data_IF_595923926856
#
_entry.id   IF_595923926856
#
_cell.length_a   1.000
_cell.length_b   1.000
_cell.length_c   1.000
_cell.angle_alpha   90.00
_cell.angle_beta   90.00
_cell.angle_gamma   90.00
#
_symmetry.space_group_name_H-M   'P 1'
#
loop_
_entity.id
_entity.type
_entity.pdbx_description
1 polymer ?
#
# COMPACT_ATOMS: atom_id res chain seq x y z
N UNK A 1 2.66 -0.95 -10.47
CA UNK A 1 2.30 -1.03 -11.53
C UNK A 1 1.16 -1.72 -12.14
N UNK A 2 0.10 -0.59 -12.57
CA UNK A 2 -1.17 -1.52 -12.78
C UNK A 2 -0.92 -2.61 -13.82
N UNK A 3 -1.00 -3.33 -13.64
CA UNK A 3 -0.75 -4.50 -15.23
C UNK A 3 -2.14 -4.38 -16.34
N UNK A 4 -1.34 -3.47 -17.35
CA UNK A 4 -2.34 -3.20 -18.00
C UNK A 4 -2.71 -4.47 -19.35
N UNK A 5 -2.49 -5.92 -19.21
CA UNK A 5 -2.55 -6.81 -19.78
C UNK A 5 -3.88 -7.57 -19.85
N UNK A 6 -4.71 -7.46 -18.80
CA UNK A 6 -6.19 -7.93 -18.63
C UNK A 6 -6.82 -6.80 -19.42
N UNK A 7 -6.64 -5.33 -19.59
CA UNK A 7 -7.46 -4.24 -20.47
C UNK A 7 -7.36 -4.67 -21.97
N UNK A 8 -6.31 -5.06 -22.23
CA UNK A 8 -6.26 -5.55 -24.17
C UNK A 8 -6.74 -6.89 -23.87
N UNK A 9 -6.99 -7.45 -23.02
CA UNK A 9 -7.32 -9.29 -23.21
C UNK A 9 -9.14 -9.48 -23.22
N UNK A 10 -9.97 -8.17 -22.06
CA UNK A 10 -11.18 -7.81 -22.64
C UNK A 10 -11.71 -6.92 -23.68
N UNK A 11 -10.55 -5.96 -23.80
CA UNK A 11 -10.82 -5.75 -25.81
C UNK A 11 -10.92 -6.20 -26.92
N UNK A 12 -9.67 -7.18 -26.68
CA UNK A 12 -9.74 -9.08 -27.63
C UNK A 12 -10.80 -9.38 -27.35
N UNK A 13 -11.66 -9.65 -26.55
CA UNK A 13 -12.46 -10.43 -26.11
C UNK A 13 -13.91 -10.09 -26.76
N UNK A 14 -14.17 -8.50 -26.78
CA UNK A 14 -14.88 -7.60 -27.03
C UNK A 14 -14.93 -7.36 -28.84
N UNK A 15 -13.80 -7.35 -29.17
CA UNK A 15 -13.73 -7.29 -30.42
C UNK A 15 -14.43 -8.55 -31.19
N UNK A 16 -14.01 -10.10 -31.03
CA UNK A 16 -14.39 -11.22 -31.23
C UNK A 16 -15.60 -11.67 -31.23
N UNK A 17 -16.32 -10.88 -30.06
CA UNK A 17 -17.70 -10.82 -29.83
C UNK A 17 -18.92 -10.19 -30.69
N UNK A 18 -18.24 -8.94 -31.71
CA UNK A 18 -19.07 -8.11 -32.56
C UNK A 18 -19.05 -8.84 -33.98
N UNK A 19 -20.14 -9.71 -34.02
CA UNK A 19 -20.78 -10.36 -35.89
C UNK A 19 -20.67 -9.25 -36.29
N UNK A 20 -20.21 -9.39 -37.86
CA UNK A 20 -20.90 -8.32 -38.74
C UNK A 20 -21.77 -8.07 -39.35
N UNK A 21 -22.66 -8.89 -38.62
CA UNK A 21 -24.13 -9.06 -38.96
C UNK A 21 -25.58 -8.46 -38.11
N UNK A 22 -24.61 -7.58 -36.86
CA UNK A 22 -25.14 -7.19 -35.52
C UNK A 22 -25.64 -5.99 -35.89
N UNK A 23 -25.84 -5.29 -36.80
CA UNK A 23 -26.35 -4.11 -37.34
C UNK A 23 -27.93 -3.54 -36.75
N UNK A 24 -28.78 -4.80 -36.50
CA UNK A 24 -29.87 -5.09 -36.40
C UNK A 24 -30.42 -5.43 -35.02
N UNK A 25 -29.69 -6.08 -34.02
CA UNK A 25 -29.84 -6.46 -32.83
C UNK A 25 -28.82 -5.60 -31.70
N UNK A 26 -29.14 -4.34 -31.59
CA UNK A 26 -28.88 -3.65 -30.62
C UNK A 26 -29.24 -3.86 -29.20
N UNK A 27 -30.00 -4.90 -28.73
CA UNK A 27 -29.91 -5.12 -27.47
C UNK A 27 -29.18 -6.52 -27.23
N UNK A 28 -29.10 -7.86 -27.89
CA UNK A 28 -28.61 -8.18 -28.21
C UNK A 28 -26.59 -8.31 -27.97
N UNK A 29 -25.94 -7.17 -28.45
CA UNK A 29 -25.00 -6.66 -28.52
C UNK A 29 -25.14 -6.00 -26.88
N UNK A 30 -25.52 -5.22 -26.65
CA UNK A 30 -25.51 -4.57 -25.02
C UNK A 30 -25.49 -5.76 -24.40
N UNK A 31 -26.56 -6.71 -24.06
CA UNK A 31 -26.28 -8.28 -23.32
C UNK A 31 -24.95 -8.63 -23.12
N UNK A 32 -24.53 -9.16 -24.56
CA UNK A 32 -23.10 -9.86 -24.51
C UNK A 32 -21.78 -8.70 -24.28
N UNK A 33 -21.91 -7.15 -24.72
CA UNK A 33 -20.80 -6.25 -24.29
C UNK A 33 -20.84 -6.20 -22.33
N UNK A 34 -22.22 -6.28 -22.03
CA UNK A 34 -22.40 -6.20 -20.56
C UNK A 34 -21.65 -7.82 -19.58
N UNK A 35 -21.86 -8.50 -20.33
CA UNK A 35 -21.14 -10.00 -20.04
C UNK A 35 -20.04 -10.01 -20.00
N UNK A 36 -19.62 -9.34 -20.70
CA UNK A 36 -17.71 -9.33 -21.44
C UNK A 36 -17.04 -8.62 -20.52
N UNK A 37 -17.95 -7.48 -20.01
CA UNK A 37 -17.24 -5.83 -19.24
C UNK A 37 -17.40 -7.03 -17.80
N UNK A 38 -18.30 -7.26 -17.39
CA UNK A 38 -18.77 -8.30 -15.94
C UNK A 38 -17.72 -9.35 -15.55
N UNK A 39 -17.13 -9.98 -17.04
CA UNK A 39 -15.93 -11.14 -16.57
C UNK A 39 -14.78 -10.82 -16.82
N UNK A 40 -14.59 -9.24 -17.37
CA UNK A 40 -12.90 -9.38 -17.19
C UNK A 40 -12.70 -7.94 -15.86
N UNK A 41 -13.96 -7.49 -15.52
CA UNK A 41 -13.51 -6.86 -14.32
C UNK A 41 -13.72 -7.72 -13.28
N UNK A 42 -14.30 -8.54 -13.17
CA UNK A 42 -14.15 -9.84 -12.11
C UNK A 42 -12.99 -10.53 -12.39
N UNK A 43 -11.89 -10.21 -13.59
CA UNK A 43 -11.01 -10.94 -13.64
C UNK A 43 -9.27 -10.10 -13.66
N UNK A 44 -9.73 -8.80 -13.48
CA UNK A 44 -8.67 -7.89 -12.68
C UNK A 44 -9.11 -7.81 -11.61
N UNK A 45 -8.23 -8.23 -10.72
CA UNK A 45 -8.40 -8.42 -9.18
C UNK A 45 -8.52 -7.25 -8.58
N UNK A 46 -10.23 -6.84 -8.66
CA UNK A 46 -10.41 -5.59 -8.25
C UNK A 46 -11.05 -6.13 -6.79
N UNK A 47 -9.74 -5.19 -5.92
CA UNK A 47 -10.55 -4.83 -4.99
C UNK A 47 -11.83 -3.87 -4.52
N UNK A 48 -12.81 -4.19 -4.09
CA UNK A 48 -13.95 -3.45 -3.76
C UNK A 48 -13.33 -2.07 -2.92
N UNK A 49 -14.40 -1.44 -3.39
CA UNK A 49 -13.66 0.39 -2.87
C UNK A 49 -13.67 -0.05 -1.39
N UNK A 50 -14.84 -0.54 -0.66
CA UNK A 50 -14.85 -0.65 0.70
C UNK A 50 -13.44 -1.82 1.04
N UNK A 51 -13.45 -2.81 0.50
CA UNK A 51 -11.93 -3.24 1.27
C UNK A 51 -10.50 -2.15 0.92
N UNK A 52 -10.68 -1.58 -0.11
CA UNK A 52 -9.87 -0.64 -0.32
C UNK A 52 -9.57 0.17 1.23
N UNK A 53 -10.86 0.90 0.92
CA UNK A 53 -11.02 2.02 2.63
C UNK A 53 -10.63 1.01 3.76
N UNK A 54 -11.01 0.24 4.31
CA UNK A 54 -10.58 -1.10 5.10
C UNK A 54 -9.22 -0.73 5.12
N UNK A 55 -8.01 -1.57 4.18
CA UNK A 55 -6.66 -1.75 4.03
C UNK A 55 -5.99 0.07 4.01
N UNK A 56 -6.65 0.92 3.73
CA UNK A 56 -6.28 1.96 4.07
C UNK A 56 -6.54 2.51 5.34
N UNK A 57 -7.70 2.57 5.94
CA UNK A 57 -7.56 2.31 7.86
C UNK A 57 -6.79 1.86 8.35
N UNK A 58 -6.38 0.31 7.82
CA UNK A 58 -5.85 -0.01 9.06
C UNK A 58 -4.34 0.08 8.55
N UNK A 59 -3.90 0.50 7.29
CA UNK A 59 -2.46 1.67 7.06
C UNK A 59 -2.60 2.81 7.90
N UNK A 60 -3.19 3.47 8.09
CA UNK A 60 -3.52 4.60 8.98
C UNK A 60 -2.85 4.37 10.62
N UNK A 61 -4.10 3.63 11.13
CA UNK A 61 -4.14 3.07 12.22
C UNK A 61 -2.20 2.36 12.55
N UNK A 62 -1.55 2.00 11.50
CA UNK A 62 -0.39 1.15 11.60
C UNK A 62 1.00 2.47 11.89
N UNK A 63 0.66 3.46 11.05
CA UNK A 63 1.62 4.54 10.94
C UNK A 63 1.14 5.28 12.14
N UNK A 64 0.30 5.49 13.28
CA UNK A 64 -0.29 5.91 14.75
C UNK A 64 0.52 5.40 15.68
N UNK A 65 0.14 4.13 15.13
CA UNK A 65 1.11 2.93 16.58
C UNK A 65 2.72 3.32 16.68
N UNK A 66 3.30 3.38 14.86
CA UNK A 66 4.74 3.39 14.88
C UNK A 66 5.11 4.55 15.47
N UNK A 67 4.64 5.78 15.21
CA UNK A 67 4.28 7.15 15.90
C UNK A 67 4.69 7.23 17.38
N UNK A 68 3.68 6.29 17.68
CA UNK A 68 3.33 6.33 19.16
C UNK A 68 4.57 5.14 20.01
N UNK A 69 5.00 4.23 19.05
CA UNK A 69 5.99 3.36 19.55
C UNK A 69 8.14 4.18 19.44
N UNK A 70 7.97 4.86 18.23
CA UNK A 70 8.83 5.60 18.18
C UNK A 70 9.19 7.10 19.42
N UNK A 71 8.05 7.47 19.81
CA UNK A 71 8.40 8.51 21.02
C UNK A 71 8.62 7.53 22.10
N UNK A 72 7.81 6.33 22.78
CA UNK A 72 8.33 5.66 23.61
C UNK A 72 9.94 5.34 23.12
N UNK A 73 10.60 5.34 22.66
CA UNK A 73 11.66 3.99 22.70
C UNK A 73 12.37 5.76 22.60
N UNK A 74 12.19 7.39 21.80
CA UNK A 74 13.11 8.03 22.24
C UNK A 74 13.02 8.22 23.83
N UNK A 75 12.08 8.27 24.29
CA UNK A 75 11.58 8.97 25.83
C UNK A 75 12.47 7.72 26.84
N UNK A 76 12.50 6.61 26.41
CA UNK A 76 13.48 5.53 27.02
C UNK A 76 14.77 5.90 26.50
N UNK A 77 15.20 6.47 25.31
CA UNK A 77 16.87 6.25 25.72
C UNK A 77 17.18 7.71 25.88
N UNK A 78 16.47 8.82 26.02
CA UNK A 78 16.79 9.78 26.81
C UNK A 78 16.91 9.78 28.56
N UNK A 79 15.70 9.12 29.60
CA UNK A 79 15.89 8.39 30.46
C UNK A 79 17.07 7.73 30.54
N UNK A 80 17.64 6.70 29.92
CA UNK A 80 19.15 5.83 29.95
C UNK A 80 20.26 6.17 29.80
N UNK A 81 20.28 7.68 28.92
CA UNK A 81 21.13 8.90 28.81
C UNK A 81 21.55 9.24 29.80
N UNK A 82 20.41 9.92 30.96
CA UNK A 82 20.02 10.53 31.88
C UNK A 82 20.75 9.95 33.28
N UNK A 83 20.69 8.47 32.93
CA UNK A 83 20.52 7.46 34.26
C UNK A 83 22.32 7.60 34.63
N UNK A 84 23.48 7.30 33.15
CA UNK A 84 24.44 7.32 33.41
C UNK A 84 24.58 8.55 34.13
N UNK A 85 25.54 8.15 35.33
CA UNK A 85 26.10 9.35 36.52
C UNK A 85 27.55 9.97 35.66
N UNK A 86 28.15 11.09 35.62
CA UNK A 86 29.29 11.44 34.70
C UNK A 86 30.33 10.91 35.97
N UNK A 87 30.96 9.71 35.07
CA UNK A 87 31.98 8.88 35.72
C UNK A 87 32.85 9.87 35.24
N UNK A 88 33.21 10.01 36.84
CA UNK A 88 35.03 10.61 37.42
C UNK A 88 35.71 10.88 35.99
N UNK A 89 35.88 12.31 35.31
CA UNK A 89 36.69 12.68 35.01
C UNK A 89 38.25 12.19 36.33
N UNK A 90 38.36 11.27 36.49
CA UNK A 90 39.74 10.96 37.39
C UNK A 90 41.26 12.18 36.72
N UNK A 91 41.30 13.01 37.31
CA UNK A 91 42.16 13.97 36.50
C UNK A 91 43.50 13.34 36.35
N UNK A 92 43.28 13.53 35.11
CA UNK A 92 45.12 13.47 34.14
C UNK A 92 45.30 14.95 34.72
N UNK A 93 46.19 15.30 35.57
CA UNK A 93 46.67 16.48 35.79
C UNK A 93 48.18 15.71 36.44
N UNK A 94 49.25 16.09 36.15
CA UNK A 94 50.70 16.45 36.80
C UNK A 94 51.47 15.16 37.20
N UNK A 95 52.45 14.54 36.07
CA UNK A 95 53.54 14.12 36.04
C UNK A 95 53.72 15.85 35.44
N UNK A 96 55.25 16.61 35.91
CA UNK A 96 56.76 16.10 36.24
C UNK A 96 57.32 16.76 37.67
N UNK A 97 58.55 16.09 37.57
CA UNK A 97 59.79 17.04 38.84
C UNK A 97 59.83 15.85 39.91
N UNK A 98 60.69 15.32 40.17
CA UNK A 98 62.30 15.46 39.88
C UNK A 98 63.24 14.68 39.63
#
# INVERSE_FOLDING_TARGET
MIDLNPIDDLARRLSTLVPPSVREGREELQQNFKAVLQSGLAKLDLVTREEFEVQRAVLLRTREKLEELQRTVAELETQLSQSEPPSSQSGTLSQPHH
#
